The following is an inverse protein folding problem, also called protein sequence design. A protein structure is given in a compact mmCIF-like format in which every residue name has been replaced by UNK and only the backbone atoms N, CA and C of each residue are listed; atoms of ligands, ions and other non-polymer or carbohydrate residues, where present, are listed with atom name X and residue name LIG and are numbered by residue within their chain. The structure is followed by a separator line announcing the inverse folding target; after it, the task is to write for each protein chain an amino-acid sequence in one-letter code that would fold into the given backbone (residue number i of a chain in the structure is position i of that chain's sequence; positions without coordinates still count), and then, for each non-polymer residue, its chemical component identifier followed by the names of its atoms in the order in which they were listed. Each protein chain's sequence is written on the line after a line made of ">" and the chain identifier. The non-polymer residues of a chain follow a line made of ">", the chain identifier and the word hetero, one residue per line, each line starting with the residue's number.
data_IF_191876464765
#
_entry.id   IF_191876464765
#
_cell.length_a   1.000
_cell.length_b   1.000
_cell.length_c   1.000
_cell.angle_alpha   90.00
_cell.angle_beta   90.00
_cell.angle_gamma   90.00
#
_symmetry.space_group_name_H-M   'P 1'
#
loop_
_entity.id
_entity.type
_entity.pdbx_description
1 polymer ?
#
# COMPACT_ATOMS: atom_id res chain seq x y z
N UNK A 1 16.28 -22.96 1.16
CA UNK A 1 15.89 -21.43 0.68
C UNK A 1 15.44 -21.26 2.49
N UNK A 2 15.82 -20.12 2.75
CA UNK A 2 15.39 -19.47 4.11
C UNK A 2 15.27 -18.10 3.64
N UNK A 3 13.85 -17.35 3.27
CA UNK A 3 13.47 -16.09 3.07
C UNK A 3 12.96 -15.48 4.58
N UNK A 4 13.83 -14.05 4.62
CA UNK A 4 13.18 -13.21 5.12
C UNK A 4 12.67 -11.91 4.26
N UNK A 5 11.45 -11.67 4.71
CA UNK A 5 10.31 -10.69 3.85
C UNK A 5 9.90 -9.08 5.04
N UNK A 6 10.48 -8.17 4.37
CA UNK A 6 10.83 -7.14 5.29
C UNK A 6 9.54 -5.83 4.66
N UNK A 7 8.64 -6.02 3.63
CA UNK A 7 7.65 -5.68 3.60
C UNK A 7 6.19 -6.41 3.20
N UNK A 8 5.24 -5.96 3.74
CA UNK A 8 4.07 -6.66 3.50
C UNK A 8 3.79 -7.43 2.07
N UNK A 9 4.05 -6.18 0.91
CA UNK A 9 3.63 -6.91 -0.46
C UNK A 9 4.55 -7.69 -0.45
N UNK A 10 6.14 -8.08 -0.58
CA UNK A 10 6.75 -8.84 -0.57
C UNK A 10 6.19 -9.74 0.18
N UNK A 11 5.78 -10.32 1.01
CA UNK A 11 5.04 -11.30 2.05
C UNK A 11 4.23 -12.24 1.36
N UNK A 12 3.37 -11.15 0.47
CA UNK A 12 2.46 -11.33 0.27
C UNK A 12 2.25 -12.42 -1.14
N UNK A 13 3.64 -11.53 -2.03
CA UNK A 13 4.11 -12.39 -3.43
C UNK A 13 4.66 -13.60 -2.84
N UNK A 14 5.63 -14.02 -1.81
CA UNK A 14 6.10 -14.67 -1.53
C UNK A 14 5.07 -16.41 -1.06
N UNK A 15 3.86 -15.83 -0.80
CA UNK A 15 2.85 -16.72 -0.22
C UNK A 15 2.51 -16.99 -1.53
N UNK A 16 1.49 -16.05 -2.59
CA UNK A 16 1.18 -16.41 -3.50
C UNK A 16 1.84 -17.27 -4.17
N UNK A 17 3.51 -17.25 -4.81
CA UNK A 17 4.25 -18.30 -5.41
C UNK A 17 4.55 -19.65 -4.49
N UNK A 18 3.76 -19.95 -3.83
CA UNK A 18 3.58 -21.50 -2.99
C UNK A 18 5.03 -21.28 -2.23
N UNK A 19 5.52 -20.21 -1.81
CA UNK A 19 6.76 -20.34 -0.90
C UNK A 19 6.89 -19.71 0.61
N UNK A 20 5.77 -19.76 0.96
CA UNK A 20 4.72 -19.06 2.32
C UNK A 20 6.15 -20.42 3.68
N UNK A 21 6.28 -21.30 3.14
CA UNK A 21 7.09 -22.42 4.16
C UNK A 21 8.83 -22.02 4.28
N UNK A 22 8.73 -21.56 3.51
CA UNK A 22 10.71 -21.02 3.39
C UNK A 22 10.94 -19.88 4.48
N UNK A 23 9.47 -19.00 4.85
CA UNK A 23 9.45 -17.63 5.68
C UNK A 23 9.97 -17.88 6.55
N UNK A 24 11.19 -17.27 6.99
CA UNK A 24 11.87 -17.17 8.36
C UNK A 24 12.14 -16.26 9.17
N UNK A 25 11.01 -15.43 8.55
CA UNK A 25 11.44 -14.08 9.57
C UNK A 25 10.58 -12.78 8.56
N UNK A 26 9.86 -11.95 8.98
CA UNK A 26 8.47 -10.88 8.47
C UNK A 26 9.41 -9.47 8.97
N UNK A 27 8.84 -8.32 8.53
CA UNK A 27 8.27 -6.95 9.29
C UNK A 27 7.37 -7.13 10.23
N UNK A 28 7.81 -6.09 11.12
CA UNK A 28 5.94 -5.77 11.78
C UNK A 28 5.16 -5.84 11.04
N UNK A 29 5.35 -5.41 9.80
CA UNK A 29 3.24 -4.86 9.76
C UNK A 29 3.12 -6.36 8.31
N UNK A 30 3.95 -7.16 8.22
CA UNK A 30 3.60 -8.33 7.59
C UNK A 30 2.25 -9.28 8.20
N UNK A 31 1.18 -9.11 8.02
CA UNK A 31 0.13 -9.56 9.02
C UNK A 31 -0.53 -10.55 7.76
N UNK A 32 -0.34 -10.70 7.00
CA UNK A 32 -1.13 -11.58 6.11
C UNK A 32 0.15 -12.54 4.85
N UNK A 33 -0.68 -13.97 4.67
CA UNK A 33 -1.47 -14.50 4.84
C UNK A 33 -1.33 -14.58 6.50
N UNK A 34 -2.40 -14.97 7.49
CA UNK A 34 -2.49 -14.86 9.16
C UNK A 34 -1.53 -15.96 9.10
N UNK A 35 -0.98 -16.96 8.76
CA UNK A 35 -0.46 -18.10 8.33
C UNK A 35 1.24 -18.14 8.94
N UNK A 36 1.71 -16.63 8.30
CA UNK A 36 3.18 -15.61 8.83
C UNK A 36 3.23 -15.60 10.41
N UNK A 37 1.95 -15.11 10.86
CA UNK A 37 1.82 -14.14 12.06
C UNK A 37 2.49 -14.48 12.90
N UNK A 38 2.79 -16.39 13.25
CA UNK A 38 3.68 -16.91 13.93
C UNK A 38 5.50 -16.75 13.89
N UNK A 39 5.60 -15.98 12.80
CA UNK A 39 7.11 -15.97 12.29
C UNK A 39 7.77 -14.55 13.24
N UNK A 40 9.23 -14.84 13.60
CA UNK A 40 9.82 -13.74 13.93
C UNK A 40 9.90 -12.50 13.10
N UNK A 41 9.56 -11.50 14.22
CA UNK A 41 9.31 -9.89 14.08
C UNK A 41 11.37 -9.85 13.82
N UNK A 42 11.24 -8.76 12.83
CA UNK A 42 12.86 -8.46 12.93
C UNK A 42 13.03 -7.05 12.27
N UNK A 43 11.69 -6.11 12.72
CA UNK A 43 12.00 -4.79 12.43
C UNK A 43 10.70 -4.08 13.32
N UNK A 44 10.97 -2.85 13.74
CA UNK A 44 10.25 -2.19 14.34
C UNK A 44 10.55 -0.42 14.01
N UNK A 45 9.55 0.21 14.36
CA UNK A 45 9.36 1.57 13.96
C UNK A 45 10.10 2.50 15.18
N UNK A 46 10.69 3.42 14.75
CA UNK A 46 10.98 4.13 15.44
C UNK A 46 10.71 5.87 16.13
N UNK A 47 9.65 5.48 15.52
CA UNK A 47 8.42 6.66 16.14
C UNK A 47 7.29 5.79 16.80
N UNK A 48 6.16 6.51 17.32
CA UNK A 48 4.89 6.22 17.34
C UNK A 48 3.76 5.82 16.58
N UNK A 49 3.28 4.68 16.55
CA UNK A 49 2.88 4.60 15.59
C UNK A 49 1.49 4.44 15.46
N UNK A 50 0.89 4.87 16.82
CA UNK A 50 -0.64 4.95 17.58
C UNK A 50 -0.72 6.34 18.10
N UNK A 51 -0.63 7.14 17.11
CA UNK A 51 -0.65 8.70 16.68
C UNK A 51 -1.68 9.10 16.11
N UNK A 52 -1.60 10.62 16.20
CA UNK A 52 -2.33 11.37 14.76
C UNK A 52 -1.40 12.11 13.40
N UNK A 53 -1.88 11.79 12.49
CA UNK A 53 -1.30 11.74 11.56
C UNK A 53 -0.57 13.22 11.53
N UNK A 54 -0.74 14.43 11.73
CA UNK A 54 0.58 15.18 11.74
C UNK A 54 1.47 15.14 13.02
N UNK A 55 1.28 13.94 13.98
CA UNK A 55 2.12 14.23 14.58
C UNK A 55 3.11 12.96 14.71
N UNK A 56 2.57 11.77 13.45
CA UNK A 56 3.29 10.75 13.16
C UNK A 56 4.59 11.71 11.64
N UNK A 57 3.65 12.49 11.00
CA UNK A 57 4.74 12.95 10.09
C UNK A 57 5.76 13.69 10.33
N UNK A 58 5.22 14.74 11.55
CA UNK A 58 6.47 15.09 12.15
C UNK A 58 8.19 14.49 12.73
N UNK A 59 7.29 13.56 13.28
CA UNK A 59 8.38 12.54 13.74
C UNK A 59 8.83 11.86 12.72
N UNK A 60 8.43 11.50 12.06
CA UNK A 60 9.01 10.86 10.28
C UNK A 60 10.09 12.00 9.33
N UNK A 61 9.39 13.06 9.36
CA UNK A 61 10.38 14.14 9.34
C UNK A 61 11.49 14.60 10.16
N UNK A 62 11.15 14.26 11.25
CA UNK A 62 12.51 14.38 11.78
C UNK A 62 13.67 13.27 11.71
N UNK A 63 13.16 11.97 11.62
CA UNK A 63 14.39 11.10 11.77
C UNK A 63 14.81 10.96 10.46
N UNK A 64 13.97 11.30 8.94
CA UNK A 64 14.70 11.72 7.70
C UNK A 64 15.55 12.97 7.51
N UNK A 65 15.09 13.89 8.11
CA UNK A 65 16.24 15.43 8.26
C UNK A 65 17.56 14.91 9.00
N UNK A 66 17.70 13.93 9.79
CA UNK A 66 18.40 13.40 10.54
C UNK A 66 19.24 12.26 9.90
N UNK A 67 18.79 11.87 8.73
CA UNK A 67 19.34 10.82 8.14
C UNK A 67 19.06 9.50 8.50
N UNK A 68 18.70 9.84 9.78
CA UNK A 68 17.73 8.33 9.98
C UNK A 68 16.97 7.69 9.53
N UNK A 69 16.88 5.87 9.34
CA UNK A 69 15.45 5.57 8.88
C UNK A 69 15.03 5.15 9.89
N UNK A 70 13.80 5.21 9.13
CA UNK A 70 12.11 5.46 10.31
C UNK A 70 12.18 4.11 11.20
N UNK A 71 12.94 2.73 10.39
CA UNK A 71 12.47 1.43 11.22
C UNK A 71 14.25 1.47 11.60
N UNK A 72 14.16 0.29 12.29
CA UNK A 72 15.03 -0.41 13.16
C UNK A 72 15.06 -2.04 12.23
N UNK A 73 16.45 -2.66 11.93
CA UNK A 73 16.31 -4.01 11.49
C UNK A 73 16.95 -4.60 12.73
N UNK A 74 16.35 -5.69 13.77
CA UNK A 74 16.86 -6.43 14.53
C UNK A 74 18.15 -7.72 13.64
N UNK A 75 19.46 -6.94 13.55
CA UNK A 75 20.83 -7.73 12.82
C UNK A 75 20.64 -9.14 13.59
N UNK A 76 20.93 -9.25 15.21
CA UNK A 76 21.55 -10.01 15.70
C UNK A 76 20.72 -11.38 15.39
N UNK A 77 19.36 -11.35 15.28
CA UNK A 77 18.01 -11.79 15.29
C UNK A 77 18.11 -12.53 13.40
N UNK A 78 18.45 -11.55 12.51
CA UNK A 78 18.19 -11.82 10.97
C UNK A 78 19.83 -12.47 11.00
N UNK A 79 20.61 -12.14 11.75
CA UNK A 79 22.09 -13.18 11.81
C UNK A 79 21.46 -14.72 12.24
N UNK A 80 20.96 -14.77 13.45
CA UNK A 80 20.38 -16.39 13.79
C UNK A 80 19.80 -16.97 13.18
N UNK A 81 18.80 -16.29 12.02
CA UNK A 81 17.99 -16.72 10.79
C UNK A 81 18.56 -17.01 9.37
N UNK A 82 20.17 -16.23 9.54
CA UNK A 82 21.05 -17.13 7.95
C UNK A 82 19.69 -17.26 6.70
N UNK A 83 18.93 -16.07 6.43
CA UNK A 83 18.67 -15.67 5.10
C UNK A 83 19.01 -16.44 4.12
N UNK A 84 18.97 -17.33 3.18
CA UNK A 84 18.95 -16.90 1.74
C UNK A 84 18.74 -16.12 0.78
N UNK A 85 17.75 -15.51 1.34
CA UNK A 85 17.49 -13.93 0.65
C UNK A 85 16.68 -13.61 1.67
N UNK A 86 16.97 -11.95 1.23
CA UNK A 86 15.98 -10.56 1.75
C UNK A 86 14.73 -9.89 0.59
N UNK A 87 14.01 -9.69 0.78
CA UNK A 87 13.42 -8.83 0.24
C UNK A 87 12.50 -7.87 0.73
N UNK A 88 13.20 -6.65 0.35
CA UNK A 88 12.80 -5.49 0.87
C UNK A 88 12.32 -4.37 -0.74
N UNK A 89 12.19 -2.91 -0.25
CA UNK A 89 11.71 -1.97 -0.94
C UNK A 89 12.85 -0.68 -1.04
N UNK A 90 12.52 -0.09 -1.67
CA UNK A 90 13.61 1.14 -2.02
C UNK A 90 13.07 2.21 -2.37
N UNK A 91 11.47 2.19 -2.44
CA UNK A 91 10.15 3.02 -3.13
C UNK A 91 9.86 3.96 -2.18
N UNK A 92 9.45 4.27 -1.30
CA UNK A 92 9.17 4.69 0.10
C UNK A 92 9.88 4.51 1.34
N UNK A 93 10.99 5.40 2.09
CA UNK A 93 11.93 5.75 3.13
C UNK A 93 11.00 5.40 4.27
N UNK A 94 9.73 5.69 4.20
CA UNK A 94 8.50 5.83 5.63
C UNK A 94 7.68 4.67 5.43
N UNK A 95 8.21 3.77 4.46
CA UNK A 95 6.89 2.07 4.16
C UNK A 95 7.68 1.21 4.94
N UNK A 96 9.00 1.05 4.65
CA UNK A 96 9.82 -0.31 5.27
C UNK A 96 11.30 0.46 5.36
N UNK A 97 11.68 -0.94 6.24
CA UNK A 97 13.31 -0.53 6.57
C UNK A 97 14.15 0.31 5.29
N UNK A 98 15.19 1.06 4.97
CA UNK A 98 15.48 1.51 3.95
C UNK A 98 16.44 0.05 3.98
N UNK A 99 17.05 0.45 2.31
CA UNK A 99 17.86 -0.24 1.45
C UNK A 99 19.40 -0.51 2.13
N UNK A 100 20.20 0.56 2.32
CA UNK A 100 21.11 0.95 2.89
C UNK A 100 21.22 0.26 4.41
N UNK A 101 19.83 0.21 5.44
CA UNK A 101 20.39 -0.31 6.50
C UNK A 101 20.54 -1.89 6.64
N UNK A 102 19.77 -2.62 5.91
CA UNK A 102 19.52 -3.69 5.23
C UNK A 102 20.98 -4.07 4.84
N UNK A 103 21.42 -3.52 3.99
CA UNK A 103 22.47 -4.17 3.54
C UNK A 103 23.75 -3.77 4.31
N UNK A 104 23.66 -2.50 5.59
CA UNK A 104 24.78 -2.35 6.40
C UNK A 104 24.55 -4.02 7.26
N UNK A 105 23.08 -4.19 7.79
CA UNK A 105 23.05 -5.55 8.77
C UNK A 105 23.57 -6.54 8.07
N UNK A 106 23.58 -6.64 6.62
CA UNK A 106 23.68 -7.92 6.04
C UNK A 106 25.55 -8.06 6.11
N UNK A 107 25.94 -7.26 5.81
CA UNK A 107 27.77 -6.74 6.00
C UNK A 107 27.99 -7.32 6.99
N UNK A 108 27.50 -6.26 8.31
CA UNK A 108 28.16 -6.73 9.42
C UNK A 108 28.42 -7.69 10.08
N UNK A 109 26.82 -8.40 9.78
CA UNK A 109 27.20 -10.03 10.30
C UNK A 109 27.51 -11.06 9.25
N UNK A 110 27.35 -11.00 8.16
CA UNK A 110 28.04 -12.16 7.52
C UNK A 110 28.92 -12.51 7.22
N UNK A 111 29.74 -11.51 6.44
CA UNK A 111 30.85 -11.85 6.28
C UNK A 111 30.72 -13.27 4.73
N UNK A 112 29.48 -13.09 4.37
CA UNK A 112 29.61 -13.94 3.73
C UNK A 112 28.56 -13.46 2.58
N UNK A 113 29.14 -13.68 1.30
CA UNK A 113 28.78 -13.08 0.05
C UNK A 113 27.94 -13.86 -0.84
N UNK A 114 26.87 -14.25 -0.05
CA UNK A 114 26.00 -15.41 0.07
C UNK A 114 24.23 -15.05 0.31
N UNK A 115 23.95 -14.28 1.10
CA UNK A 115 22.86 -13.60 1.32
C UNK A 115 22.53 -12.64 0.11
N UNK A 116 21.13 -13.25 -1.08
CA UNK A 116 21.31 -12.24 -1.72
C UNK A 116 19.65 -10.95 -1.79
N UNK A 117 19.91 -10.17 -1.60
CA UNK A 117 18.99 -8.66 -0.99
C UNK A 117 18.26 -8.27 -2.30
N UNK A 118 16.93 -8.64 -2.54
CA UNK A 118 16.15 -8.01 -3.85
C UNK A 118 15.47 -7.08 -3.22
N UNK A 119 15.76 -6.38 -3.83
CA UNK A 119 14.91 -4.48 -3.32
C UNK A 119 14.04 -4.27 -4.77
N UNK A 120 12.30 -3.66 -4.44
CA UNK A 120 11.58 -3.67 -5.57
C UNK A 120 11.21 -2.27 -5.49
N UNK A 121 10.37 -1.38 -6.27
CA UNK A 121 10.12 -0.26 -6.53
C UNK A 121 8.92 -0.12 -7.82
N UNK A 122 8.18 -0.69 -7.52
CA UNK A 122 6.73 -0.11 -7.65
C UNK A 122 6.20 0.83 -7.57
N UNK A 123 5.92 1.91 -8.91
CA UNK A 123 5.59 2.99 -8.97
C UNK A 123 4.10 2.56 -9.64
N UNK A 124 3.87 1.96 -10.48
CA UNK A 124 2.38 1.74 -11.09
C UNK A 124 2.32 0.42 -11.12
N UNK A 125 1.18 -0.55 -11.71
CA UNK A 125 0.51 -1.65 -12.32
C UNK A 125 1.30 -2.08 -12.47
N UNK A 126 2.82 -2.03 -13.63
CA UNK A 126 3.50 -2.32 -14.42
C UNK A 126 4.96 -3.04 -13.42
N UNK A 127 5.30 -1.96 -12.56
CA UNK A 127 6.14 -2.11 -11.87
C UNK A 127 6.11 -3.00 -10.83
N UNK A 128 4.55 -3.10 -10.35
CA UNK A 128 3.89 -4.40 -9.07
C UNK A 128 4.42 -5.54 -10.22
N UNK A 129 3.72 -5.53 -11.36
CA UNK A 129 4.08 -6.80 -12.01
C UNK A 129 5.79 -7.33 -12.26
N UNK A 130 6.49 -6.64 -12.31
CA UNK A 130 7.63 -6.64 -12.64
C UNK A 130 8.31 -7.00 -11.20
N UNK A 131 8.07 -6.69 -10.06
CA UNK A 131 8.25 -6.86 -8.74
C UNK A 131 7.88 -8.49 -8.50
N UNK A 132 7.02 -8.42 -8.91
CA UNK A 132 6.72 -10.16 -8.72
C UNK A 132 7.36 -11.11 -9.87
N UNK A 133 7.45 -10.69 -10.71
CA UNK A 133 8.58 -11.26 -11.64
C UNK A 133 9.93 -11.45 -11.13
N UNK A 134 10.59 -10.15 -10.55
CA UNK A 134 11.73 -10.04 -9.96
C UNK A 134 11.90 -11.12 -8.53
N UNK A 135 10.61 -11.31 -7.99
CA UNK A 135 11.00 -12.15 -6.65
C UNK A 135 10.67 -13.75 -7.63
N UNK A 136 9.88 -13.69 -8.42
CA UNK A 136 9.92 -14.88 -8.44
C UNK A 136 10.91 -15.55 -9.49
N UNK A 137 12.22 -14.72 -10.11
CA UNK A 137 13.40 -15.27 -10.60
C UNK A 137 14.25 -15.45 -9.30
N UNK A 138 14.34 -14.38 -8.28
CA UNK A 138 15.20 -15.25 -7.22
C UNK A 138 14.80 -16.14 -6.06
N UNK A 139 13.41 -16.49 -6.32
CA UNK A 139 13.12 -17.76 -5.84
C UNK A 139 13.13 -18.58 -6.53
N UNK A 140 13.49 -18.63 -7.40
CA UNK A 140 13.56 -19.48 -8.58
C UNK A 140 12.07 -20.64 -9.23
N UNK A 141 11.24 -19.37 -8.99
CA UNK A 141 9.71 -19.55 -9.44
C UNK A 141 9.44 -18.73 -10.59
N UNK A 142 9.80 -18.49 -11.42
CA UNK A 142 9.71 -18.08 -12.82
C UNK A 142 7.94 -17.97 -13.35
N UNK A 143 7.70 -19.59 -13.45
CA UNK A 143 6.80 -19.97 -13.94
C UNK A 143 5.26 -19.66 -13.13
N UNK A 144 5.38 -19.36 -11.66
CA UNK A 144 3.95 -19.45 -10.71
C UNK A 144 3.98 -17.84 -10.93
N UNK A 145 5.10 -17.04 -10.72
CA UNK A 145 5.21 -15.64 -10.91
C UNK A 145 4.60 -15.09 -12.23
N UNK A 146 4.60 -15.83 -13.65
CA UNK A 146 4.05 -15.25 -14.56
C UNK A 146 2.66 -15.65 -14.32
N UNK A 147 2.63 -16.81 -13.92
CA UNK A 147 0.74 -17.45 -13.85
C UNK A 147 0.29 -16.30 -13.07
N UNK A 148 0.83 -16.00 -12.10
CA UNK A 148 0.09 -15.39 -11.31
C UNK A 148 0.09 -13.89 -11.42
N UNK A 149 0.96 -13.45 -12.28
CA UNK A 149 0.71 -11.78 -13.37
C UNK A 149 -0.34 -11.63 -14.18
N UNK A 150 -0.53 -12.83 -14.98
CA UNK A 150 -1.40 -13.54 -16.01
C UNK A 150 -2.78 -13.48 -15.72
N UNK A 151 -3.17 -13.97 -13.96
CA UNK A 151 -4.03 -14.00 -13.29
C UNK A 151 -4.49 -12.76 -12.64
N UNK A 152 -3.65 -11.70 -12.30
CA UNK A 152 -4.15 -10.07 -12.23
C UNK A 152 -4.44 -9.37 -13.03
N UNK A 153 -3.60 -9.67 -14.11
CA UNK A 153 -4.25 -8.78 -15.30
C UNK A 153 -5.31 -9.45 -15.88
N UNK A 154 -5.71 -10.79 -15.79
CA UNK A 154 -7.48 -11.07 -16.32
C UNK A 154 -8.19 -10.54 -15.23
N UNK A 155 -8.24 -10.60 -13.68
CA UNK A 155 -8.90 -10.01 -12.79
C UNK A 155 -9.29 -8.45 -13.02
N UNK A 156 -8.79 -7.66 -13.06
CA UNK A 156 -8.57 -6.26 -13.40
C UNK A 156 -9.16 -6.35 -14.80
N UNK A 157 -8.82 -6.70 -16.19
CA UNK A 157 -9.51 -6.90 -17.23
C UNK A 157 -10.93 -6.55 -16.94
N UNK A 158 -11.52 -7.74 -16.02
CA UNK A 158 -12.93 -8.72 -15.76
C UNK A 158 -13.55 -7.32 -15.04
N UNK A 159 -13.01 -6.26 -14.36
CA UNK A 159 -13.27 -5.08 -13.67
C UNK A 159 -13.94 -4.05 -15.24
N UNK A 160 -12.16 -3.76 -15.96
CA UNK A 160 -12.73 -2.88 -16.72
C UNK A 160 -13.35 -2.92 -17.80
N UNK A 161 -13.73 -4.25 -18.05
CA UNK A 161 -14.59 -4.53 -19.11
C UNK A 161 -16.27 -4.36 -18.75
N UNK A 162 -16.48 -4.83 -17.47
CA UNK A 162 -17.78 -4.68 -16.88
C UNK A 162 -18.34 -2.76 -16.77
N UNK A 163 -17.24 -2.13 -16.34
CA UNK A 163 -17.56 -1.29 -16.19
C UNK A 163 -17.52 -0.18 -17.42
N UNK A 164 -17.29 -0.82 -18.42
CA UNK A 164 -16.54 -0.01 -19.67
C UNK A 164 -18.42 0.74 -20.46
N UNK A 165 -17.88 2.17 -21.00
CA UNK A 165 -19.12 2.53 -21.55
C UNK A 165 -19.99 3.52 -20.65
N UNK A 166 -19.49 2.96 -18.57
CA UNK A 166 -20.18 3.56 -17.36
C UNK A 166 -19.92 4.79 -17.69
N UNK A 167 -20.49 5.61 -17.11
CA UNK A 167 -20.15 7.33 -16.39
C UNK A 167 -19.21 7.14 -15.85
N UNK A 168 -18.35 7.84 -15.69
CA UNK A 168 -16.74 7.95 -14.88
C UNK A 168 -17.23 9.22 -14.05
N UNK A 169 -16.99 8.66 -12.62
CA UNK A 169 -16.87 9.57 -11.84
C UNK A 169 -16.01 10.30 -11.54
N UNK A 170 -15.36 11.74 -11.15
CA UNK A 170 -13.96 12.32 -11.01
C UNK A 170 -13.99 12.06 -9.05
N UNK A 171 -12.66 11.44 -8.74
CA UNK A 171 -12.51 10.49 -7.87
C UNK A 171 -11.10 11.46 -6.88
N UNK A 172 -11.57 12.16 -6.04
CA UNK A 172 -9.79 12.26 -5.04
C UNK A 172 -9.73 11.28 -4.31
N UNK A 173 -8.87 10.97 -4.21
CA UNK A 173 -8.22 9.54 -2.80
C UNK A 173 -7.05 10.11 -1.78
N UNK A 174 -7.66 9.99 -0.81
CA UNK A 174 -6.60 11.23 0.55
C UNK A 174 -5.74 10.04 0.93
N UNK A 175 -4.94 10.02 0.48
CA UNK A 175 -3.41 8.84 1.19
C UNK A 175 -2.81 9.32 2.82
N UNK A 176 -3.27 10.65 2.56
CA UNK A 176 -2.48 11.21 4.27
C UNK A 176 -3.67 12.78 4.39
N UNK A 177 -3.88 12.53 5.98
CA UNK A 177 -4.98 13.56 6.31
C UNK A 177 -4.52 14.98 6.79
N UNK A 178 -3.07 14.94 7.71
CA UNK A 178 -2.48 15.94 7.73
C UNK A 178 -1.13 15.89 7.85
N UNK A 179 -0.46 16.51 7.06
CA UNK A 179 -0.90 17.36 6.24
C UNK A 179 -1.79 16.71 5.25
N UNK A 180 -1.86 17.47 4.04
CA UNK A 180 -3.04 16.43 3.02
C UNK A 180 -2.39 15.82 2.15
N UNK A 181 -2.23 14.62 1.81
CA UNK A 181 -1.67 14.45 0.38
C UNK A 181 -2.80 13.49 -0.21
N UNK A 182 -2.63 13.30 -1.66
CA UNK A 182 -3.89 12.59 -2.69
C UNK A 182 -2.15 11.44 -3.28
N UNK A 183 -3.64 10.23 -3.48
CA UNK A 183 -2.44 9.00 -3.44
C UNK A 183 -2.27 8.84 -5.20
N UNK A 184 -1.03 9.35 -5.23
CA UNK A 184 -0.27 8.77 -6.49
C UNK A 184 0.12 7.28 -6.76
N UNK A 185 0.97 7.09 -7.28
CA UNK A 185 1.54 5.79 -7.83
C UNK A 185 0.64 4.76 -8.78
N UNK A 186 0.31 3.41 -8.43
CA UNK A 186 -0.93 2.77 -9.08
C UNK A 186 -2.21 2.98 -8.63
N UNK A 187 -2.49 3.94 -8.08
CA UNK A 187 -3.63 4.17 -6.90
C UNK A 187 -4.65 4.91 -8.52
N UNK A 188 -4.12 5.97 -9.28
CA UNK A 188 -4.57 6.33 -10.62
C UNK A 188 -5.27 5.08 -11.50
N UNK A 189 -4.21 4.39 -11.41
CA UNK A 189 -4.71 3.43 -12.36
C UNK A 189 -5.83 2.30 -12.00
N UNK A 190 -5.62 2.28 -10.22
CA UNK A 190 -6.88 1.17 -10.18
C UNK A 190 -8.37 2.22 -10.17
N UNK A 191 -8.14 3.25 -9.99
CA UNK A 191 -9.41 4.43 -10.06
C UNK A 191 -9.61 4.29 -11.72
N UNK A 192 -8.97 4.34 -12.71
CA UNK A 192 -9.19 4.13 -13.72
C UNK A 192 -9.83 3.02 -14.32
N UNK A 193 -9.21 1.58 -13.67
CA UNK A 193 -9.59 0.31 -14.33
C UNK A 193 -11.01 0.27 -13.08
N UNK A 194 -11.69 0.92 -12.40
CA UNK A 194 -12.93 0.84 -11.98
C UNK A 194 -13.52 1.52 -12.04
N UNK A 195 -13.35 2.55 -13.48
CA UNK A 195 -14.28 3.11 -14.32
C UNK A 195 -14.91 4.63 -13.42
N UNK A 196 -13.85 5.02 -13.06
CA UNK A 196 -13.69 6.58 -12.62
C UNK A 196 -12.34 7.66 -13.10
N UNK A 197 -12.24 8.46 -12.93
CA UNK A 197 -11.07 9.66 -12.92
C UNK A 197 -10.41 10.02 -12.15
N UNK A 198 -9.14 10.18 -11.95
CA UNK A 198 -8.75 10.17 -10.61
C UNK A 198 -8.33 11.78 -10.25
N UNK A 199 -8.01 12.39 -10.03
CA UNK A 199 -7.67 13.70 -9.80
C UNK A 199 -6.75 13.81 -8.80
N UNK A 200 -6.13 15.45 -8.88
CA UNK A 200 -4.57 15.91 -8.38
C UNK A 200 -3.47 14.86 -7.97
N UNK A 201 -3.49 13.38 -8.54
CA UNK A 201 -2.60 12.90 -8.99
C UNK A 201 -2.39 12.22 -10.48
N UNK A 202 -0.85 11.77 -10.88
CA UNK A 202 -1.09 11.27 -12.10
C UNK A 202 -0.21 9.30 -11.78
N UNK A 203 -0.66 9.06 -12.27
CA UNK A 203 -0.37 7.96 -12.85
C UNK A 203 1.24 7.55 -12.51
N UNK A 204 2.29 6.32 -11.80
CA UNK A 204 3.24 6.19 -11.74
C UNK A 204 4.47 7.36 -10.87
N UNK A 205 3.59 8.36 -10.28
CA UNK A 205 4.39 9.67 -9.75
C UNK A 205 4.20 9.68 -8.32
N UNK A 206 4.99 10.12 -7.70
CA UNK A 206 4.66 9.71 -5.99
C UNK A 206 3.24 10.88 -5.42
N UNK A 207 2.76 10.58 -4.55
CA UNK A 207 1.48 11.22 -3.93
C UNK A 207 2.01 12.87 -3.62
N UNK A 208 1.63 13.43 -3.90
CA UNK A 208 2.18 14.97 -4.01
C UNK A 208 0.74 14.93 -2.58
N UNK A 209 1.90 16.20 -1.90
CA UNK A 209 1.37 17.08 -0.94
C UNK A 209 0.42 18.26 -1.59
N UNK A 210 -0.96 18.50 -1.03
CA UNK A 210 -1.94 19.13 -1.88
C UNK A 210 -2.48 20.12 -0.55
N UNK A 211 -3.25 21.29 -1.09
CA UNK A 211 -3.54 22.17 -0.14
C UNK A 211 -5.59 21.21 -0.28
N UNK A 212 -6.01 22.03 0.63
CA UNK A 212 -7.57 21.88 0.84
C UNK A 212 -8.36 22.67 0.00
N UNK A 213 -7.59 23.80 -0.35
CA UNK A 213 -8.20 24.53 -1.97
C UNK A 213 -8.23 23.48 -2.89
N UNK A 214 -7.01 22.79 -3.42
CA UNK A 214 -6.81 21.78 -4.32
C UNK A 214 -8.22 20.96 -4.66
N UNK A 215 -8.81 20.72 -3.18
CA UNK A 215 -10.00 19.91 -3.53
C UNK A 215 -11.13 21.04 -3.91
N UNK A 216 -11.26 21.77 -3.18
CA UNK A 216 -12.88 22.36 -3.66
C UNK A 216 -12.57 23.16 -4.76
N UNK A 217 -11.31 23.55 -5.53
CA UNK A 217 -11.31 24.11 -6.61
C UNK A 217 -11.75 22.57 -7.81
N UNK A 218 -10.84 21.25 -7.72
CA UNK A 218 -11.45 19.88 -8.11
C UNK A 218 -12.65 19.69 -8.18
N UNK A 219 -13.31 19.80 -7.13
CA UNK A 219 -15.07 19.69 -6.87
C UNK A 219 -15.17 17.80 -7.49
N UNK A 220 -14.99 17.26 -6.48
CA UNK A 220 -14.94 15.80 -6.88
C UNK A 220 -15.85 15.43 -6.87
N UNK A 221 -16.57 14.26 -7.54
CA UNK A 221 -18.00 13.28 -7.46
C UNK A 221 -18.05 12.59 -6.39
N UNK A 222 -16.60 11.85 -5.73
CA UNK A 222 -16.63 11.30 -4.93
C UNK A 222 -15.34 11.35 -3.92
N UNK A 223 -15.43 10.93 -2.95
CA UNK A 223 -14.11 11.18 -2.02
C UNK A 223 -13.53 9.86 -1.45
N UNK A 224 -12.74 9.08 -1.44
CA UNK A 224 -12.29 8.43 -0.82
C UNK A 224 -10.95 8.93 0.11
N UNK A 225 -11.32 8.26 1.38
CA UNK A 225 -10.27 8.14 2.21
C UNK A 225 -9.07 7.00 2.83
N UNK A 226 -8.29 7.08 2.50
CA UNK A 226 -7.50 5.86 2.63
C UNK A 226 -5.99 6.12 3.33
N UNK A 227 -6.08 6.42 4.67
CA UNK A 227 -4.77 6.98 5.33
C UNK A 227 -3.39 6.11 5.30
N UNK A 228 -2.52 6.25 4.43
CA UNK A 228 -1.40 4.77 4.78
C UNK A 228 -1.23 4.31 6.40
N UNK A 229 -1.12 3.08 6.74
CA UNK A 229 -0.56 2.68 7.79
C UNK A 229 -1.89 2.87 8.75
N UNK A 230 -3.42 3.14 7.86
CA UNK A 230 -4.34 3.22 9.30
C UNK A 230 -5.38 2.21 9.27
N UNK A 231 -6.24 1.68 10.17
CA UNK A 231 -6.93 0.75 10.31
C UNK A 231 -8.78 1.75 10.20
N UNK A 232 -9.35 1.46 9.52
CA UNK A 232 -11.02 2.04 9.94
C UNK A 232 -11.12 3.06 10.94
N UNK A 233 -10.71 2.57 11.97
CA UNK A 233 -10.86 3.18 13.65
C UNK A 233 -10.06 4.64 13.38
N UNK A 234 -8.81 4.28 13.12
CA UNK A 234 -7.92 5.20 13.09
C UNK A 234 -8.26 6.35 12.21
N UNK A 235 -8.82 5.90 10.99
CA UNK A 235 -9.15 6.47 10.09
C UNK A 235 -10.58 7.66 10.23
N UNK A 236 -11.51 6.78 11.01
CA UNK A 236 -12.56 7.48 11.61
C UNK A 236 -12.47 8.71 12.97
N UNK A 237 -10.71 8.74 13.71
CA UNK A 237 -10.54 9.62 14.58
C UNK A 237 -10.24 10.63 13.96
N UNK A 238 -9.66 10.69 12.41
CA UNK A 238 -9.01 11.89 12.53
C UNK A 238 -9.87 12.70 11.13
N UNK A 239 -10.73 11.40 10.86
CA UNK A 239 -12.25 12.65 9.78
C UNK A 239 -12.54 14.14 10.28
N UNK A 240 -12.80 13.84 11.72
CA UNK A 240 -12.90 15.57 12.17
C UNK A 240 -12.02 16.36 11.60
N UNK A 241 -10.97 16.27 11.36
CA UNK A 241 -10.11 17.07 10.32
C UNK A 241 -10.35 17.39 9.19
N UNK A 242 -11.25 16.54 8.39
CA UNK A 242 -11.17 17.06 7.15
C UNK A 242 -13.21 17.79 7.32
N UNK A 243 -14.01 16.97 7.92
CA UNK A 243 -15.40 17.30 7.85
C UNK A 243 -15.66 18.89 9.02
N UNK A 244 -14.43 19.00 9.77
CA UNK A 244 -14.93 20.53 10.53
C UNK A 244 -14.36 21.48 10.34
N UNK A 245 -14.56 21.42 8.66
CA UNK A 245 -14.15 22.59 8.08
C UNK A 245 -15.24 23.11 6.88
N UNK A 246 -15.74 24.56 7.19
CA UNK A 246 -16.76 25.30 7.06
C UNK A 246 -17.20 24.87 5.47
N UNK A 247 -16.01 24.59 4.71
CA UNK A 247 -16.03 24.57 3.03
C UNK A 247 -16.13 22.82 2.90
N UNK A 248 -15.98 22.38 3.72
CA UNK A 248 -16.58 20.88 3.44
C UNK A 248 -17.95 20.51 3.15
N UNK A 249 -18.81 21.26 3.46
CA UNK A 249 -20.12 20.87 3.05
C UNK A 249 -20.80 21.60 1.73
N UNK A 250 -19.88 21.92 1.35
CA UNK A 250 -19.89 22.50 0.09
C UNK A 250 -19.30 21.95 -1.08
N UNK A 251 -18.76 21.11 -0.59
CA UNK A 251 -18.16 20.02 -1.81
C UNK A 251 -19.18 19.50 -2.53
N UNK A 252 -19.93 18.71 -3.93
CA UNK A 252 -20.25 17.80 -4.39
C UNK A 252 -20.52 16.82 -3.96
N UNK A 253 -19.24 16.17 -3.89
CA UNK A 253 -19.21 14.16 -2.76
C UNK A 253 -20.11 14.11 -1.87
N UNK A 254 -20.04 15.60 -0.72
CA UNK A 254 -20.70 15.59 0.53
C UNK A 254 -21.93 15.69 0.46
N UNK A 255 -22.21 16.92 -0.13
CA UNK A 255 -23.79 16.99 -0.78
C UNK A 255 -24.26 16.05 -1.36
N UNK A 256 -24.28 15.21 -2.27
CA UNK A 256 -24.50 14.12 -2.58
C UNK A 256 -23.67 12.57 -2.07
N UNK A 257 -23.49 12.52 -1.14
CA UNK A 257 -23.41 11.21 0.03
C UNK A 257 -22.64 10.31 -0.48
N UNK A 258 -21.25 10.96 -0.99
CA UNK A 258 -20.60 10.09 -1.97
C UNK A 258 -19.18 10.21 -1.39
N UNK A 259 -18.75 9.97 0.18
CA UNK A 259 -17.77 10.12 1.18
C UNK A 259 -17.43 8.83 1.58
N UNK A 260 -16.56 7.93 1.22
CA UNK A 260 -16.11 6.64 1.32
C UNK A 260 -14.78 6.73 2.67
N UNK A 261 -14.68 5.82 3.45
CA UNK A 261 -13.60 5.09 4.27
C UNK A 261 -13.31 4.18 3.41
N UNK A 262 -11.83 3.91 3.49
CA UNK A 262 -11.20 3.14 3.39
C UNK A 262 -10.29 2.20 4.25
N UNK A 263 -10.06 0.61 3.87
CA UNK A 263 -8.91 0.02 4.76
C UNK A 263 -7.69 0.48 3.92
N UNK A 264 -7.09 1.27 3.76
CA UNK A 264 -5.88 1.42 3.54
C UNK A 264 -4.88 0.57 4.03
N UNK A 265 -4.21 0.36 5.16
CA UNK A 265 -3.39 -0.38 5.69
C UNK A 265 -3.22 -1.79 4.60
N UNK A 266 -4.50 -2.86 4.96
CA UNK A 266 -4.96 -3.65 4.02
C UNK A 266 -4.91 -4.26 2.46
N UNK A 267 -5.19 -2.82 2.09
CA UNK A 267 -5.74 -2.89 0.59
C UNK A 267 -5.41 -2.24 -0.36
N UNK A 268 -4.70 -0.71 0.32
CA UNK A 268 -4.50 0.06 -0.64
C UNK A 268 -2.73 0.48 -0.67
N UNK A 269 -2.20 0.09 0.42
CA UNK A 269 -0.60 0.84 0.91
C UNK A 269 0.21 -0.73 0.38
N UNK A 270 -0.63 -2.06 -0.20
CA UNK A 270 0.29 -2.98 -0.61
C UNK A 270 0.52 -3.84 -1.96
N UNK A 271 1.75 -2.43 -2.47
CA UNK A 271 1.90 -3.13 -4.38
C UNK A 271 2.25 -4.54 -4.41
N UNK A 272 1.07 -5.71 -4.69
CA UNK A 272 1.26 -6.44 -4.74
C UNK A 272 0.36 -7.74 -5.24
N UNK A 273 -0.30 -9.17 -4.80
CA UNK A 273 -0.58 -9.67 -5.63
C UNK A 273 -2.40 -9.47 -4.95
N UNK A 274 -2.69 -9.19 -3.85
CA UNK A 274 -3.97 -8.08 -3.84
C UNK A 274 -4.81 -6.99 -4.61
N UNK A 275 -4.08 -6.38 -5.20
CA UNK A 275 -4.52 -5.09 -5.61
C UNK A 275 -5.70 -5.37 -6.41
N UNK A 276 -5.71 -6.54 -7.32
CA UNK A 276 -7.30 -6.77 -7.69
C UNK A 276 -8.77 -6.40 -6.88
N UNK A 277 -8.40 -6.72 -5.32
CA UNK A 277 -9.26 -6.38 -4.31
C UNK A 277 -9.44 -4.74 -4.06
N UNK A 278 -8.47 -3.73 -4.50
CA UNK A 278 -8.45 -2.55 -3.78
C UNK A 278 -9.43 -1.88 -5.18
N UNK A 279 -8.71 -2.82 -6.23
CA UNK A 279 -9.71 -2.11 -7.62
C UNK A 279 -11.13 -2.54 -7.42
N UNK A 280 -11.48 -3.97 -7.10
CA UNK A 280 -13.13 -3.83 -6.68
C UNK A 280 -13.59 -3.46 -5.86
N UNK A 281 -13.07 -3.00 -4.78
CA UNK A 281 -13.67 -1.75 -3.80
C UNK A 281 -13.99 -0.89 -4.35
N UNK A 282 -13.20 -0.25 -5.02
CA UNK A 282 -13.47 0.88 -6.18
C UNK A 282 -14.86 1.00 -7.16
N UNK A 283 -14.62 -0.38 -7.61
CA UNK A 283 -15.45 -0.55 -8.74
C UNK A 283 -17.46 -0.70 -8.14
N UNK A 284 -16.80 -1.60 -6.63
CA UNK A 284 -18.34 -1.32 -5.95
C UNK A 284 -18.73 -0.10 -5.32
N UNK A 285 -17.95 0.50 -5.13
CA UNK A 285 -17.90 1.92 -4.89
C UNK A 285 -19.00 2.69 -5.99
N UNK A 286 -17.95 3.16 -7.16
CA UNK A 286 -18.26 3.31 -7.81
C UNK A 286 -19.56 3.53 -8.94
N UNK A 287 -19.14 1.85 -8.67
CA UNK A 287 -20.74 1.40 -10.01
C UNK A 287 -21.58 0.56 -9.27
N UNK A 288 -22.26 0.38 -8.12
CA UNK A 288 -23.11 -0.33 -7.17
C UNK A 288 -24.00 -1.31 -7.84
N UNK A 289 -24.47 -0.69 -9.10
CA UNK A 289 -25.62 -1.52 -9.76
C UNK A 289 -24.71 -2.61 -10.79
N UNK A 290 -23.59 -2.62 -10.62
CA UNK A 290 -22.70 -3.76 -11.78
C UNK A 290 -22.33 -4.49 -10.23
N UNK A 291 -21.75 -4.57 -9.11
CA UNK A 291 -20.68 -4.52 -8.80
C UNK A 291 -21.72 -5.02 -6.93
N UNK A 292 -21.68 -6.18 -6.87
CA UNK A 292 -22.39 -6.19 -5.25
C UNK A 292 -21.35 -6.13 -4.40
N UNK A 293 -21.74 -5.63 -3.22
CA UNK A 293 -21.11 -4.79 -2.10
C UNK A 293 -20.25 -5.91 -1.10
N UNK A 294 -19.50 -6.45 -1.78
CA UNK A 294 -18.75 -7.91 -0.81
C UNK A 294 -17.43 -7.31 0.00
N UNK A 295 -16.97 -6.37 -0.31
CA UNK A 295 -16.12 -6.33 0.89
C UNK A 295 -16.80 -4.94 1.12
N UNK A 296 -17.83 -4.97 1.82
CA UNK A 296 -18.42 -3.70 2.61
C UNK A 296 -18.29 -3.72 3.76
N UNK A 297 -17.73 -3.22 5.20
CA UNK A 297 -17.59 -3.23 6.52
C UNK A 297 -16.21 -3.66 6.25
N UNK A 298 -15.51 -4.23 5.64
CA UNK A 298 -14.24 -4.90 5.39
C UNK A 298 -13.23 -4.04 4.66
N UNK A 299 -13.22 -4.02 3.51
CA UNK A 299 -12.63 -2.78 2.44
C UNK A 299 -13.07 -1.59 2.22
N UNK A 300 -14.30 -1.07 2.93
CA UNK A 300 -14.97 -0.03 2.58
C UNK A 300 -16.25 0.20 3.44
N UNK A 301 -16.22 1.71 3.86
CA UNK A 301 -17.43 1.87 4.75
C UNK A 301 -18.04 3.58 4.01
N UNK A 302 -19.03 3.82 4.34
CA UNK A 302 -19.52 5.09 3.67
C UNK A 302 -19.39 5.74 4.97
N UNK A 303 -19.06 7.45 4.92
CA UNK A 303 -18.92 7.75 5.80
C UNK A 303 -20.42 9.01 6.04
N UNK A 304 -20.91 9.81 4.74
CA UNK A 304 -22.31 10.35 5.03
C UNK A 304 -23.10 9.85 3.56
#
# INVERSE_FOLDING_TARGET
>A
MRIVSLLPSTTEIVSALGMEKYLVGRSHECDYPASITSLPVLTKPKYITNGKSRDIDKQVKSLLEKGLSVYEVDAELLAELKPDVILTQDHCEVCAVSLPEVEAAVQTWTGNQKTHVVSVSPTDLNGIYQSILKIGEALQKKSNAQSLVDEMKERLEIIRSTVSGKVRKKVVSIEWIDPLMTAGNWIPELVEIAGGDHLLAEPGEHSPWIDWKDILEADPDLIVIMPCGYSFKQTAEEVPLLTSRDEWSELKAVKEKNVYLLEGNQYFNRPGPRIFESTRILAEILHPDHFKPTLKETGWKRLT
#
